data_IF_985004759439
#
_entry.id   IF_985004759439
#
_cell.length_a   1.000
_cell.length_b   1.000
_cell.length_c   1.000
_cell.angle_alpha   90.00
_cell.angle_beta   90.00
_cell.angle_gamma   90.00
#
_symmetry.space_group_name_H-M   'P 1'
#
loop_
_entity.id
_entity.type
_entity.pdbx_description
1 polymer ?
#
# COMPACT_ATOMS: atom_id res chain seq x y z
N UNK A 1 43.15 -3.01 -14.19
CA UNK A 1 42.34 -2.02 -14.59
C UNK A 1 41.62 -1.41 -13.32
N UNK A 2 42.36 -0.30 -13.05
CA UNK A 2 41.69 0.19 -11.53
C UNK A 2 40.60 0.92 -11.97
N UNK A 3 39.57 0.85 -11.52
CA UNK A 3 38.24 1.81 -11.57
C UNK A 3 38.46 2.78 -10.74
N UNK A 4 38.72 3.82 -11.44
CA UNK A 4 39.15 5.47 -11.01
C UNK A 4 38.27 5.65 -10.41
N UNK A 5 38.33 6.16 -8.91
CA UNK A 5 37.26 7.28 -8.28
C UNK A 5 37.07 8.19 -8.67
N UNK A 6 35.72 8.00 -9.11
CA UNK A 6 34.67 9.18 -9.46
C UNK A 6 35.91 10.61 -8.93
N UNK A 7 35.66 11.95 -10.01
CA UNK A 7 36.11 12.99 -9.91
C UNK A 7 35.42 13.79 -8.92
N UNK A 8 36.64 14.69 -8.18
CA UNK A 8 35.53 15.56 -6.90
C UNK A 8 34.19 16.25 -7.15
N UNK A 9 34.30 17.18 -8.86
CA UNK A 9 33.15 17.40 -9.17
C UNK A 9 31.87 16.66 -9.54
N UNK A 10 32.56 14.99 -9.83
CA UNK A 10 31.22 14.14 -9.77
C UNK A 10 30.50 13.36 -8.56
N UNK A 11 31.23 13.41 -7.49
CA UNK A 11 30.81 13.07 -6.35
C UNK A 11 30.15 14.68 -5.98
N UNK A 12 30.15 15.61 -6.52
CA UNK A 12 29.25 16.70 -5.66
C UNK A 12 28.14 16.95 -6.50
N UNK A 13 28.21 16.28 -7.66
CA UNK A 13 27.00 16.39 -8.70
C UNK A 13 25.99 15.19 -8.14
N UNK A 14 26.53 14.06 -7.76
CA UNK A 14 25.83 13.06 -7.44
C UNK A 14 25.18 13.33 -5.82
N UNK A 15 26.04 13.94 -4.68
CA UNK A 15 25.62 14.02 -3.46
C UNK A 15 24.07 15.47 -3.87
N UNK A 16 24.47 16.01 -4.63
CA UNK A 16 23.11 17.30 -4.56
C UNK A 16 22.46 16.50 -5.43
N UNK A 17 22.05 15.74 -6.53
CA UNK A 17 21.32 14.93 -7.00
C UNK A 17 20.40 14.20 -5.69
N UNK A 18 21.25 13.81 -4.86
CA UNK A 18 20.85 12.85 -3.72
C UNK A 18 19.50 13.90 -2.81
N UNK A 19 20.52 14.81 -2.47
CA UNK A 19 19.81 15.32 -1.66
C UNK A 19 18.48 16.00 -1.74
N UNK A 20 18.29 16.55 -3.77
CA UNK A 20 17.32 16.64 -4.11
C UNK A 20 16.43 15.66 -4.24
N UNK A 21 16.61 14.49 -4.43
CA UNK A 21 15.67 13.39 -4.56
C UNK A 21 15.21 13.02 -2.77
N UNK A 22 16.30 13.35 -1.80
CA UNK A 22 15.74 12.81 -0.79
C UNK A 22 14.63 14.02 -0.28
N UNK A 23 14.64 15.32 -0.72
CA UNK A 23 14.07 16.72 -0.21
C UNK A 23 12.61 16.45 -0.87
N UNK A 24 12.75 15.76 -2.35
CA UNK A 24 11.07 15.64 -2.86
C UNK A 24 11.10 13.99 -2.22
N UNK A 25 11.29 13.53 -1.65
CA UNK A 25 10.39 12.17 -0.99
C UNK A 25 10.04 13.01 0.62
N UNK A 26 10.90 13.92 1.17
CA UNK A 26 10.23 14.40 2.55
C UNK A 26 8.61 15.20 2.28
N UNK A 27 8.54 15.82 0.97
CA UNK A 27 7.36 16.76 0.87
C UNK A 27 6.49 15.33 0.69
N UNK A 28 6.98 14.15 0.08
CA UNK A 28 5.79 13.31 -0.78
C UNK A 28 5.30 12.79 0.57
N UNK A 29 5.98 12.54 1.75
CA UNK A 29 6.06 11.55 2.47
C UNK A 29 4.91 12.51 3.42
N UNK A 30 5.32 13.79 3.71
CA UNK A 30 4.98 15.23 4.31
C UNK A 30 3.03 15.21 3.64
N UNK A 31 3.48 14.96 2.69
CA UNK A 31 1.83 15.35 1.85
C UNK A 31 1.12 13.90 2.53
N UNK A 32 1.55 12.70 2.50
CA UNK A 32 0.85 11.60 2.87
C UNK A 32 0.33 12.05 3.80
N UNK A 33 1.03 12.61 5.08
CA UNK A 33 0.68 12.46 6.52
C UNK A 33 -0.63 13.27 6.77
N UNK A 34 -0.47 14.51 5.88
CA UNK A 34 -1.50 15.57 5.93
C UNK A 34 -3.01 14.89 5.40
N UNK A 35 -2.86 13.86 4.10
CA UNK A 35 -3.72 13.03 3.83
C UNK A 35 -4.47 12.18 5.04
N UNK A 36 -3.66 11.63 5.53
CA UNK A 36 -3.98 10.52 6.58
C UNK A 36 -5.02 11.38 8.20
N UNK A 37 -4.16 12.63 7.78
CA UNK A 37 -4.84 13.51 9.13
C UNK A 37 -6.40 13.96 8.78
N UNK A 38 -6.26 14.28 7.43
CA UNK A 38 -7.38 14.71 7.17
C UNK A 38 -8.77 13.79 6.62
N UNK A 39 -7.98 12.50 5.94
CA UNK A 39 -9.18 10.71 6.03
C UNK A 39 -9.47 10.93 7.39
N UNK A 40 -8.41 10.36 8.56
CA UNK A 40 -8.62 10.08 9.86
C UNK A 40 -10.08 11.06 10.55
N UNK A 41 -10.02 12.43 10.29
CA UNK A 41 -10.79 13.30 10.77
C UNK A 41 -12.04 13.13 10.20
N UNK A 42 -12.02 12.81 8.93
CA UNK A 42 -13.16 12.56 8.12
C UNK A 42 -14.09 11.20 8.75
N UNK A 43 -13.13 10.52 8.91
CA UNK A 43 -13.80 8.81 8.91
C UNK A 43 -15.05 9.37 10.24
N UNK A 44 -14.94 10.58 11.43
CA UNK A 44 -15.95 10.66 12.17
C UNK A 44 -17.58 10.89 11.83
N UNK A 45 -17.83 11.24 10.22
CA UNK A 45 -18.41 11.72 9.71
C UNK A 45 -19.21 10.54 8.81
N UNK A 46 -20.55 10.90 8.72
CA UNK A 46 -21.53 9.59 7.44
C UNK A 46 -21.02 9.70 6.14
N UNK A 47 -21.41 9.26 5.05
CA UNK A 47 -21.58 7.25 5.15
C UNK A 47 -21.07 6.79 3.29
N UNK A 48 -20.36 8.10 2.74
CA UNK A 48 -19.97 7.66 1.90
C UNK A 48 -18.27 7.94 1.30
N UNK A 49 -18.89 9.03 1.54
CA UNK A 49 -17.08 10.46 1.93
C UNK A 49 -15.92 9.24 2.67
N UNK A 50 -17.02 8.36 3.50
CA UNK A 50 -16.12 7.67 4.50
C UNK A 50 -15.23 6.35 4.13
N UNK A 51 -16.07 5.34 2.78
CA UNK A 51 -15.40 4.50 1.84
C UNK A 51 -14.36 5.02 1.09
N UNK A 52 -14.59 6.25 0.54
CA UNK A 52 -13.17 6.56 -0.05
C UNK A 52 -11.83 7.08 0.44
N UNK A 53 -12.19 8.14 1.74
CA UNK A 53 -11.77 8.13 2.97
C UNK A 53 -10.57 6.91 3.72
N UNK A 54 -10.94 6.29 3.68
CA UNK A 54 -10.57 4.77 3.67
C UNK A 54 -9.95 4.20 3.10
N UNK A 55 -10.17 3.89 2.21
CA UNK A 55 -9.34 3.61 1.16
C UNK A 55 -8.00 4.49 0.42
N UNK A 56 -8.33 6.21 0.60
CA UNK A 56 -7.46 6.52 0.12
C UNK A 56 -6.24 6.39 1.32
N UNK A 57 -6.70 6.50 2.48
CA UNK A 57 -5.65 6.65 3.43
C UNK A 57 -4.80 4.96 3.67
N UNK A 58 -5.29 4.14 3.34
CA UNK A 58 -5.21 3.01 3.12
C UNK A 58 -3.65 3.18 2.49
N UNK A 59 -4.44 3.26 0.86
CA UNK A 59 -3.30 3.72 0.07
C UNK A 59 -1.79 4.63 -0.02
N UNK A 60 -2.54 5.83 0.83
CA UNK A 60 -1.16 6.56 1.25
C UNK A 60 -0.36 5.78 2.97
N UNK A 61 -0.61 5.07 3.24
CA UNK A 61 -0.31 3.90 4.80
C UNK A 61 0.33 2.98 3.56
N UNK A 62 0.08 2.23 2.40
CA UNK A 62 0.46 1.38 1.95
C UNK A 62 2.11 2.50 1.44
N UNK A 63 2.06 3.07 0.18
CA UNK A 63 3.07 4.02 -0.09
C UNK A 63 3.95 4.14 0.80
N UNK A 64 3.73 4.55 2.34
CA UNK A 64 4.38 4.83 3.64
C UNK A 64 5.21 3.76 4.30
N UNK A 65 4.56 2.16 3.74
CA UNK A 65 4.56 0.90 3.69
C UNK A 65 4.55 0.75 5.85
N UNK A 66 3.28 0.98 5.80
CA UNK A 66 2.87 0.77 7.25
C UNK A 66 1.94 0.07 7.28
N UNK A 67 2.24 -1.19 6.42
CA UNK A 67 1.11 -1.72 5.94
C UNK A 67 0.23 -2.60 7.30
N UNK A 68 0.74 -2.71 8.13
CA UNK A 68 -0.18 -3.24 9.35
C UNK A 68 -1.77 -2.52 9.40
N UNK A 69 -0.76 -1.20 9.53
CA UNK A 69 -2.29 0.62 9.59
C UNK A 69 -3.18 0.13 8.06
N UNK A 70 -2.48 -0.12 7.52
CA UNK A 70 -3.08 -0.52 6.06
C UNK A 70 -4.28 -1.63 5.97
N UNK A 71 -3.86 -2.56 6.61
CA UNK A 71 -4.88 -3.57 6.82
C UNK A 71 -5.77 -3.52 7.36
N UNK A 72 -5.52 -2.84 8.75
CA UNK A 72 -6.68 -2.40 9.58
C UNK A 72 -7.72 -1.52 9.34
N UNK A 73 -7.37 -0.51 8.46
CA UNK A 73 -8.15 0.47 7.62
C UNK A 73 -9.13 0.18 6.71
N UNK A 74 -8.66 -1.23 6.17
CA UNK A 74 -9.36 -1.91 4.77
C UNK A 74 -10.04 -2.83 5.60
N UNK A 75 -9.79 -3.86 6.59
CA UNK A 75 -11.11 -4.32 7.26
C UNK A 75 -12.16 -3.86 8.03
N UNK A 76 -11.46 -2.35 8.74
CA UNK A 76 -12.61 -2.03 8.79
C UNK A 76 -13.78 -1.27 7.80
N UNK A 77 -13.21 -1.09 7.07
CA UNK A 77 -13.96 -0.43 5.66
C UNK A 77 -14.60 -1.82 4.87
N UNK A 78 -14.39 -2.83 4.71
CA UNK A 78 -14.75 -3.82 4.27
C UNK A 78 -15.98 -4.53 5.50
N UNK A 79 -15.92 -4.17 6.77
CA UNK A 79 -17.13 -4.31 7.46
C UNK A 79 -18.07 -3.24 7.22
N UNK A 80 -17.94 -1.87 6.94
CA UNK A 80 -18.83 -1.14 6.98
C UNK A 80 -19.45 -1.46 5.57
N UNK A 81 -18.92 -1.67 4.74
CA UNK A 81 -19.47 -1.94 3.40
C UNK A 81 -20.09 -2.76 3.03
N UNK A 82 -20.14 -3.98 3.99
CA UNK A 82 -21.00 -4.82 3.46
C UNK A 82 -22.68 -4.20 3.75
N UNK A 83 -23.59 -4.86 2.62
CA UNK A 83 -23.25 -5.91 1.84
C UNK A 83 -22.56 -5.83 0.45
N UNK A 84 -22.21 -4.22 0.19
CA UNK A 84 -21.64 -3.44 -0.82
C UNK A 84 -20.37 -3.57 -1.12
N UNK A 85 -19.89 -4.58 -0.68
CA UNK A 85 -18.44 -4.95 -1.18
C UNK A 85 -17.94 -4.39 -2.33
N UNK A 86 -16.55 -3.92 -1.95
CA UNK A 86 -15.23 -3.07 -3.31
C UNK A 86 -14.83 -3.75 -3.34
N UNK A 87 -14.42 -3.83 -4.61
CA UNK A 87 -13.38 -4.64 -5.46
C UNK A 87 -12.04 -4.33 -4.97
N UNK A 88 -11.56 -2.94 -5.12
CA UNK A 88 -10.86 -2.37 -5.05
C UNK A 88 -10.12 -2.62 -3.41
N UNK A 89 -11.14 -2.48 -2.72
CA UNK A 89 -10.69 -2.38 -0.95
C UNK A 89 -9.85 -4.04 -0.53
N UNK A 90 -10.96 -4.85 -1.12
CA UNK A 90 -10.23 -5.97 -1.29
C UNK A 90 -8.48 -6.17 -1.97
N UNK A 91 -8.58 -5.81 -2.84
CA UNK A 91 -7.39 -5.53 -3.74
C UNK A 91 -6.01 -5.01 -3.12
N UNK A 92 -6.57 -3.88 -2.54
CA UNK A 92 -5.11 -2.98 -2.11
C UNK A 92 -4.97 -3.26 -0.44
N UNK A 93 -6.28 -4.35 0.29
CA UNK A 93 -5.61 -4.93 1.26
C UNK A 93 -5.17 -6.45 1.04
N UNK A 94 -4.78 -7.34 0.18
CA UNK A 94 -4.22 -8.28 -0.43
C UNK A 94 -2.86 -7.57 -0.73
N UNK A 95 -2.82 -6.59 -1.28
CA UNK A 95 -1.55 -5.69 -1.84
C UNK A 95 -0.62 -5.47 -0.40
N UNK A 96 -1.16 -4.85 0.49
CA UNK A 96 -1.16 -4.45 1.99
C UNK A 96 -0.07 -5.59 2.41
N UNK A 97 -0.75 -7.23 2.69
CA UNK A 97 -0.77 -7.84 3.35
C UNK A 97 0.58 -8.90 2.48
N UNK A 98 0.56 -8.56 1.04
CA UNK A 98 1.81 -9.12 0.12
C UNK A 98 3.07 -8.11 0.53
N UNK A 99 3.09 -7.05 0.55
CA UNK A 99 4.25 -6.45 0.85
C UNK A 99 4.70 -6.26 2.28
N UNK A 100 3.74 -6.81 3.05
CA UNK A 100 4.02 -7.16 4.79
C UNK A 100 4.78 -8.33 4.76
N UNK A 101 4.46 -9.69 4.23
CA UNK A 101 4.70 -10.92 4.06
C UNK A 101 5.98 -11.07 2.97
N UNK A 102 6.70 -9.82 2.29
CA UNK A 102 7.59 -9.97 1.25
C UNK A 102 8.48 -10.94 1.29
N UNK A 103 9.34 -10.78 2.43
CA UNK A 103 10.21 -11.58 2.97
C UNK A 103 9.91 -12.79 3.74
N UNK A 104 8.78 -13.47 3.69
CA UNK A 104 8.17 -14.76 4.34
C UNK A 104 8.72 -16.11 3.57
N UNK A 105 9.13 -17.06 4.05
CA UNK A 105 9.22 -18.23 3.31
C UNK A 105 8.08 -18.82 3.12
N UNK A 106 8.00 -19.91 2.33
CA UNK A 106 6.94 -19.95 2.22
C UNK A 106 6.14 -21.39 3.14
N UNK A 107 6.87 -21.52 4.18
CA UNK A 107 6.56 -22.38 5.32
C UNK A 107 5.89 -21.27 6.33
N UNK A 108 6.44 -20.40 6.60
CA UNK A 108 5.84 -19.50 7.41
C UNK A 108 4.32 -18.65 6.63
N UNK A 109 4.42 -18.50 5.48
CA UNK A 109 3.03 -17.88 5.10
C UNK A 109 2.10 -19.09 5.21
N UNK A 110 2.47 -20.74 5.35
CA UNK A 110 1.71 -21.38 5.74
C UNK A 110 1.07 -21.73 7.03
N UNK A 111 1.73 -21.33 7.89
CA UNK A 111 1.47 -20.94 9.40
C UNK A 111 0.66 -20.10 9.55
N UNK A 112 0.31 -18.91 8.75
CA UNK A 112 -0.93 -17.67 8.95
C UNK A 112 -1.75 -18.63 8.97
N UNK A 113 -2.87 -18.08 9.49
CA UNK A 113 -4.09 -18.13 9.33
C UNK A 113 -4.67 -17.46 8.21
N UNK A 114 -5.80 -18.63 7.49
CA UNK A 114 -6.38 -18.58 6.13
C UNK A 114 -6.38 -16.72 5.60
N UNK A 115 -7.26 -16.05 6.66
CA UNK A 115 -7.56 -14.71 6.63
C UNK A 115 -6.43 -13.70 6.64
N UNK A 116 -5.38 -14.36 6.86
CA UNK A 116 -4.11 -13.39 6.99
C UNK A 116 -3.08 -13.96 5.29
N UNK A 117 -3.36 -14.62 4.69
CA UNK A 117 -3.09 -14.81 3.11
C UNK A 117 -3.32 -13.75 2.15
N UNK A 118 -2.19 -13.28 1.44
CA UNK A 118 -2.83 -12.22 0.58
C UNK A 118 -3.81 -12.87 -0.79
N UNK A 119 -3.18 -13.94 -0.92
CA UNK A 119 -3.85 -14.46 -2.08
C UNK A 119 -5.76 -14.67 -1.76
N UNK A 120 -6.01 -14.63 -0.92
CA UNK A 120 -7.58 -14.42 -0.41
C UNK A 120 -8.49 -13.33 -0.82
N UNK A 121 -7.64 -12.36 -0.32
CA UNK A 121 -8.05 -10.62 -0.72
C UNK A 121 -8.04 -10.41 -2.07
N UNK A 122 -6.83 -10.78 -2.99
CA UNK A 122 -6.61 -10.41 -4.08
C UNK A 122 -7.62 -11.30 -5.11
N UNK A 123 -7.70 -12.93 -5.03
CA UNK A 123 -8.83 -13.28 -5.69
C UNK A 123 -10.57 -12.99 -5.38
N UNK A 124 -10.44 -11.97 -4.38
CA UNK A 124 -11.66 -11.61 -3.99
C UNK A 124 -12.30 -10.40 -4.87
N UNK A 125 -11.36 -9.66 -5.22
CA UNK A 125 -11.19 -8.27 -6.45
C UNK A 125 -11.69 -9.03 -7.62
N UNK A 126 -11.37 -9.95 -8.12
CA UNK A 126 -11.85 -10.25 -10.07
C UNK A 126 -13.49 -11.16 -9.69
N UNK A 127 -13.94 -11.79 -8.33
CA UNK A 127 -15.12 -12.13 -8.23
C UNK A 127 -15.66 -10.58 -8.19
N UNK A 128 -15.53 -10.16 -7.54
CA UNK A 128 -16.45 -8.72 -7.36
C UNK A 128 -16.39 -7.66 -8.93
N UNK A 129 -15.79 -7.83 -9.16
CA UNK A 129 -14.74 -7.01 -10.67
C UNK A 129 -14.16 -8.03 -11.84
N UNK A 130 -14.71 -8.46 -12.37
CA UNK A 130 -14.12 -9.87 -13.59
C UNK A 130 -12.92 -8.84 -14.61
N UNK A 131 -13.33 -7.83 -14.54
CA UNK A 131 -12.93 -7.22 -15.40
C UNK A 131 -11.26 -6.22 -14.74
N UNK A 132 -10.97 -6.30 -13.73
CA UNK A 132 -10.28 -6.05 -13.13
C UNK A 132 -8.79 -6.30 -13.00
N UNK A 133 -8.43 -5.90 -14.16
CA UNK A 133 -6.91 -6.25 -14.93
C UNK A 133 -5.85 -6.53 -13.75
N UNK A 134 -5.50 -5.00 -12.69
CA UNK A 134 -4.81 -5.27 -11.79
C UNK A 134 -4.90 -6.24 -10.60
N UNK A 135 -6.10 -6.61 -10.16
CA UNK A 135 -6.24 -7.75 -9.43
C UNK A 135 -5.46 -9.33 -9.76
N UNK A 136 -5.41 -9.14 -11.66
CA UNK A 136 -5.25 -10.60 -12.06
C UNK A 136 -3.85 -10.07 -12.12
N UNK A 137 -2.97 -9.05 -12.25
CA UNK A 137 -1.36 -8.62 -12.53
C UNK A 137 -1.16 -8.64 -10.74
N UNK A 138 -1.40 -8.57 -9.90
CA UNK A 138 -1.41 -8.38 -8.84
C UNK A 138 -1.55 -10.24 -8.18
N UNK A 139 -2.36 -11.01 -8.97
CA UNK A 139 -2.32 -12.15 -8.20
C UNK A 139 -0.84 -13.03 -9.17
N UNK A 140 -0.36 -12.57 -10.34
CA UNK A 140 0.86 -13.10 -11.04
C UNK A 140 1.87 -12.94 -10.05
N UNK A 141 1.73 -11.56 -9.67
CA UNK A 141 3.29 -10.87 -8.48
C UNK A 141 3.60 -11.70 -7.10
N UNK A 142 2.55 -12.34 -6.65
CA UNK A 142 2.68 -13.47 -5.73
C UNK A 142 3.14 -15.02 -5.81
#
# INVERSE_FOLDING_TARGET
MKISASSPQQQAIVRSFLQQYDYALSIMEHAFEKTIQVCSNSITNQTAELHGAYLDLSKCLIQLKRYSQAIEQLTTLSKIQQPNQNAEAYLQRGIAKMRMFAKFSAQELAKLSSNRRPLLDINKAPVIEPNNAEAYLARTAW
#
